data_IF_390346435243
#
_entry.id   IF_390346435243
#
_cell.length_a   1.000
_cell.length_b   1.000
_cell.length_c   1.000
_cell.angle_alpha   90.00
_cell.angle_beta   90.00
_cell.angle_gamma   90.00
#
_symmetry.space_group_name_H-M   'P 1'
#
loop_
_entity.id
_entity.type
_entity.pdbx_description
1 polymer ?
#
# COMPACT_ATOMS: atom_id res chain seq x y z
N UNK A 1 -24.75 -8.37 -33.92
CA UNK A 1 -24.45 -7.51 -33.11
C UNK A 1 -24.90 -7.30 -31.73
N UNK A 2 -24.63 -7.34 -30.69
CA UNK A 2 -24.61 -7.45 -29.90
C UNK A 2 -25.65 -5.72 -29.80
N UNK A 3 -26.89 -6.15 -29.06
CA UNK A 3 -27.62 -4.32 -29.06
C UNK A 3 -26.78 -3.70 -27.67
N UNK A 4 -26.37 -2.61 -27.75
CA UNK A 4 -26.13 -1.59 -26.70
C UNK A 4 -26.74 -1.13 -25.73
N UNK A 5 -26.97 -1.24 -24.76
CA UNK A 5 -28.18 -0.79 -23.66
C UNK A 5 -27.07 0.14 -22.88
N UNK A 6 -27.72 1.27 -23.59
CA UNK A 6 -27.19 2.40 -22.48
C UNK A 6 -27.61 2.46 -20.50
N UNK A 7 -26.02 2.23 -19.88
CA UNK A 7 -26.22 1.69 -18.82
C UNK A 7 -26.79 3.42 -17.70
N UNK A 8 -27.56 3.60 -16.86
CA UNK A 8 -27.77 4.85 -15.90
C UNK A 8 -26.45 5.05 -15.17
N UNK A 9 -24.94 5.25 -16.06
CA UNK A 9 -24.13 5.72 -15.19
C UNK A 9 -24.06 7.25 -15.67
N UNK A 10 -23.61 7.79 -13.92
CA UNK A 10 -23.41 8.75 -13.73
C UNK A 10 -22.39 9.90 -14.95
N UNK A 11 -21.43 9.35 -15.48
CA UNK A 11 -20.58 10.06 -16.51
C UNK A 11 -20.50 9.17 -17.94
N UNK A 12 -20.38 9.44 -19.33
CA UNK A 12 -20.72 8.69 -20.23
C UNK A 12 -19.06 7.70 -20.66
N UNK A 13 -19.49 7.20 -21.36
CA UNK A 13 -18.33 5.93 -21.65
C UNK A 13 -17.75 5.88 -22.55
N UNK A 14 -16.83 5.20 -23.14
CA UNK A 14 -16.21 5.18 -24.61
C UNK A 14 -17.39 4.39 -25.27
N UNK A 15 -18.33 3.36 -25.34
CA UNK A 15 -19.57 3.49 -25.89
C UNK A 15 -20.20 4.23 -26.44
N UNK A 16 -20.42 4.90 -25.22
CA UNK A 16 -21.65 6.46 -25.29
C UNK A 16 -21.07 7.21 -26.51
N UNK A 17 -19.85 7.54 -26.26
CA UNK A 17 -19.37 8.62 -27.33
C UNK A 17 -18.64 7.67 -28.50
N UNK A 18 -18.95 6.21 -28.95
CA UNK A 18 -18.88 6.02 -29.66
C UNK A 18 -19.92 6.36 -30.66
N UNK A 19 -21.49 5.43 -29.69
CA UNK A 19 -22.65 6.20 -30.22
C UNK A 19 -23.34 7.63 -30.35
N UNK A 20 -22.34 8.48 -29.82
CA UNK A 20 -22.82 10.06 -30.20
C UNK A 20 -21.92 10.28 -31.47
N UNK A 21 -20.73 9.78 -31.57
CA UNK A 21 -20.09 9.87 -33.08
C UNK A 21 -20.92 9.26 -34.11
N UNK A 22 -21.25 8.30 -33.94
CA UNK A 22 -21.94 7.55 -35.15
C UNK A 22 -23.44 8.00 -35.26
N UNK A 23 -24.12 9.24 -34.45
CA UNK A 23 -25.02 9.55 -34.71
C UNK A 23 -25.61 10.48 -34.95
N UNK A 24 -24.32 11.56 -35.11
CA UNK A 24 -23.66 13.09 -35.41
C UNK A 24 -23.47 12.43 -36.85
N UNK A 25 -22.81 11.54 -36.86
CA UNK A 25 -22.40 11.14 -38.78
C UNK A 25 -23.77 11.08 -39.76
N UNK A 26 -24.92 10.17 -38.83
CA UNK A 26 -25.94 10.16 -39.67
C UNK A 26 -26.99 11.48 -39.36
N UNK A 27 -26.38 12.66 -38.71
CA UNK A 27 -27.28 13.96 -38.29
C UNK A 27 -28.18 14.18 -37.43
N UNK A 28 -28.37 13.02 -36.57
CA UNK A 28 -29.23 12.96 -35.45
C UNK A 28 -29.12 14.27 -34.54
N UNK A 29 -29.91 14.52 -33.71
CA UNK A 29 -30.20 16.00 -33.07
C UNK A 29 -29.96 15.31 -31.35
N UNK A 30 -29.45 15.92 -30.86
CA UNK A 30 -28.79 16.19 -29.19
C UNK A 30 -30.05 15.70 -28.69
N UNK A 31 -31.39 15.70 -28.63
CA UNK A 31 -32.35 15.70 -28.59
C UNK A 31 -32.42 13.75 -28.31
N UNK A 32 -32.61 13.42 -29.76
CA UNK A 32 -32.52 12.08 -30.14
C UNK A 32 -31.19 10.85 -29.25
N UNK A 33 -30.08 11.45 -29.69
CA UNK A 33 -28.95 10.97 -28.75
C UNK A 33 -29.37 10.79 -27.37
N UNK A 34 -29.86 11.96 -26.71
CA UNK A 34 -29.75 11.98 -24.98
C UNK A 34 -30.84 11.30 -24.75
N UNK A 35 -32.39 10.95 -25.47
CA UNK A 35 -32.79 10.01 -25.39
C UNK A 35 -32.64 8.63 -25.55
N UNK A 36 -31.75 8.27 -26.58
CA UNK A 36 -31.60 6.87 -26.28
C UNK A 36 -30.11 6.58 -25.53
N UNK A 37 -29.43 7.66 -25.21
CA UNK A 37 -28.22 7.49 -23.69
C UNK A 37 -28.72 7.46 -22.44
N UNK A 38 -30.23 7.72 -22.28
CA UNK A 38 -31.11 8.46 -21.06
C UNK A 38 -30.28 9.51 -20.27
N UNK A 39 -29.48 10.62 -21.40
CA UNK A 39 -28.96 11.65 -20.51
C UNK A 39 -30.04 13.06 -21.38
N UNK A 40 -29.63 14.10 -20.22
CA UNK A 40 -30.30 15.42 -20.72
C UNK A 40 -29.21 15.86 -22.18
N UNK A 41 -30.24 16.84 -22.95
CA UNK A 41 -29.46 17.35 -24.34
C UNK A 41 -28.32 17.66 -24.00
N UNK A 42 -28.20 19.03 -22.88
CA UNK A 42 -27.09 19.79 -22.57
C UNK A 42 -25.97 19.05 -22.29
N UNK A 43 -26.08 17.41 -21.87
CA UNK A 43 -24.43 16.70 -21.37
C UNK A 43 -23.99 16.96 -22.98
N UNK A 44 -25.07 16.51 -23.51
CA UNK A 44 -24.24 15.51 -24.80
C UNK A 44 -23.80 17.01 -25.68
N UNK A 45 -24.64 18.27 -25.87
CA UNK A 45 -24.23 19.65 -26.11
C UNK A 45 -22.58 19.64 -25.26
N UNK A 46 -23.14 19.88 -24.14
CA UNK A 46 -21.56 20.16 -23.58
C UNK A 46 -20.10 19.18 -23.90
N UNK A 47 -20.60 17.97 -24.11
CA UNK A 47 -19.50 16.98 -24.17
C UNK A 47 -19.08 17.26 -25.66
N UNK A 48 -19.86 17.16 -26.78
CA UNK A 48 -19.54 17.61 -28.49
C UNK A 48 -18.66 18.64 -27.91
N UNK A 49 -18.95 20.21 -27.68
CA UNK A 49 -18.57 21.40 -27.81
C UNK A 49 -17.45 21.54 -27.17
N UNK A 50 -17.06 20.83 -25.69
CA UNK A 50 -15.72 21.11 -25.38
C UNK A 50 -14.12 19.86 -25.75
N UNK A 51 -15.14 18.54 -26.20
CA UNK A 51 -14.16 17.61 -26.68
C UNK A 51 -13.99 17.22 -28.28
N UNK A 52 -14.33 18.15 -28.79
CA UNK A 52 -14.26 18.32 -30.18
C UNK A 52 -13.21 18.70 -30.40
N UNK A 53 -12.51 17.87 -31.86
CA UNK A 53 -10.92 18.08 -32.59
C UNK A 53 -11.42 18.95 -33.41
N UNK A 54 -10.74 20.25 -33.31
CA UNK A 54 -10.18 21.23 -34.33
C UNK A 54 -9.01 21.11 -35.33
N UNK A 55 -8.64 21.29 -36.35
CA UNK A 55 -7.91 21.08 -37.34
C UNK A 55 -7.80 19.43 -37.93
N UNK A 56 -9.17 19.03 -38.16
CA UNK A 56 -9.24 17.72 -38.48
C UNK A 56 -8.74 17.56 -40.07
N UNK A 57 -7.87 17.36 -40.30
CA UNK A 57 -7.33 17.09 -41.66
C UNK A 57 -7.51 15.46 -42.22
N UNK A 58 -8.07 15.51 -43.34
CA UNK A 58 -8.47 14.14 -44.00
C UNK A 58 -7.06 14.03 -44.81
N UNK A 59 -6.29 12.67 -44.78
CA UNK A 59 -5.37 12.04 -45.29
C UNK A 59 -6.27 12.32 -46.79
N UNK A 60 -5.57 13.26 -47.92
CA UNK A 60 -6.17 13.07 -49.84
C UNK A 60 -7.00 13.84 -49.64
N UNK A 61 -7.44 14.99 -48.77
CA UNK A 61 -8.50 15.75 -49.29
C UNK A 61 -7.90 17.42 -49.59
N UNK A 62 -7.89 18.06 -49.87
CA UNK A 62 -8.21 19.70 -50.54
C UNK A 62 -7.23 20.42 -49.72
N UNK A 63 -7.10 20.22 -48.34
CA UNK A 63 -7.27 20.84 -47.35
C UNK A 63 -5.75 20.74 -46.45
N UNK A 64 -4.98 21.17 -47.43
CA UNK A 64 -3.71 21.86 -47.07
C UNK A 64 -3.65 23.28 -46.98
N UNK A 65 -4.64 23.31 -46.42
CA UNK A 65 -5.14 25.46 -47.11
C UNK A 65 -4.44 25.38 -45.62
N UNK A 66 -3.16 26.14 -45.36
CA UNK A 66 -1.87 26.55 -44.27
C UNK A 66 -2.87 28.20 -43.84
N UNK A 67 -3.64 28.76 -44.50
CA UNK A 67 -3.96 30.13 -44.26
C UNK A 67 -5.30 30.02 -44.62
N UNK A 68 -5.89 30.77 -43.21
CA UNK A 68 -7.43 30.26 -42.21
C UNK A 68 -7.91 31.88 -42.23
N UNK A 69 -7.40 32.91 -43.64
CA UNK A 69 -7.79 34.14 -43.74
C UNK A 69 -9.02 34.36 -44.74
N UNK A 70 -10.46 34.75 -44.23
CA UNK A 70 -11.59 35.01 -45.06
C UNK A 70 -11.16 35.43 -46.69
N UNK A 71 -10.38 36.52 -46.47
CA UNK A 71 -9.71 37.15 -47.65
C UNK A 71 -8.64 36.36 -48.43
N UNK A 72 -8.06 35.27 -48.18
CA UNK A 72 -7.29 34.71 -48.70
C UNK A 72 -6.92 34.12 -49.94
N UNK A 73 -8.07 34.14 -50.52
CA UNK A 73 -8.50 33.82 -52.19
C UNK A 73 -8.67 35.16 -52.89
N UNK A 74 -8.92 36.35 -52.54
CA UNK A 74 -8.78 37.71 -52.85
C UNK A 74 -7.93 38.75 -52.62
N UNK A 75 -7.12 38.07 -51.58
CA UNK A 75 -5.80 38.86 -51.01
C UNK A 75 -4.85 39.16 -52.01
N UNK A 76 -4.28 40.65 -52.44
CA UNK A 76 -3.09 41.10 -53.42
C UNK A 76 -2.28 41.77 -52.50
N UNK A 77 -2.38 41.41 -51.20
CA UNK A 77 -0.97 41.58 -50.35
C UNK A 77 0.10 40.78 -50.52
N UNK A 78 1.26 41.13 -50.86
CA UNK A 78 2.84 40.75 -50.74
C UNK A 78 3.48 40.95 -49.79
N UNK A 79 4.49 39.85 -49.00
CA UNK A 79 5.16 40.21 -47.91
C UNK A 79 4.37 41.02 -46.84
N UNK A 80 3.48 40.58 -46.59
CA UNK A 80 2.46 41.45 -45.31
C UNK A 80 3.46 40.39 -44.13
N UNK A 81 4.39 39.61 -44.11
CA UNK A 81 5.09 39.17 -43.16
C UNK A 81 6.18 39.84 -42.62
N UNK A 82 6.81 40.70 -43.47
CA UNK A 82 8.04 41.60 -43.48
C UNK A 82 9.55 40.51 -43.51
N UNK A 83 9.64 39.33 -43.78
CA UNK A 83 10.43 38.44 -43.15
C UNK A 83 11.46 38.18 -44.70
N UNK A 84 10.55 38.42 -45.95
CA UNK A 84 11.42 38.27 -47.22
C UNK A 84 10.64 39.28 -48.16
N UNK A 85 12.34 39.58 -48.81
CA UNK A 85 11.86 40.81 -49.40
C UNK A 85 10.82 40.77 -51.08
N UNK A 86 10.79 39.23 -51.31
CA UNK A 86 10.28 38.64 -52.79
C UNK A 86 9.50 37.48 -52.01
N UNK A 87 8.73 37.57 -51.35
CA UNK A 87 7.73 36.28 -51.23
C UNK A 87 6.99 36.33 -52.38
N UNK A 88 7.66 34.81 -53.45
CA UNK A 88 6.77 34.60 -54.36
C UNK A 88 5.44 33.26 -53.63
N UNK A 89 5.40 33.26 -52.22
CA UNK A 89 4.32 32.37 -51.61
C UNK A 89 3.16 33.24 -51.89
N UNK A 90 2.07 32.03 -52.57
CA UNK A 90 0.73 32.88 -52.79
C UNK A 90 0.33 33.03 -51.21
N UNK A 91 -0.70 33.88 -50.72
CA UNK A 91 -0.80 34.29 -49.43
C UNK A 91 -2.28 32.90 -48.78
N UNK A 92 -3.12 32.00 -49.71
CA UNK A 92 -3.70 31.09 -50.04
C UNK A 92 -2.85 29.80 -49.23
N UNK A 93 -1.77 29.82 -49.47
CA UNK A 93 -0.94 28.68 -49.29
C UNK A 93 0.12 29.15 -48.25
N UNK A 94 0.33 29.72 -47.34
CA UNK A 94 0.86 30.76 -46.47
C UNK A 94 0.51 30.71 -45.13
N UNK A 95 1.26 30.14 -43.77
CA UNK A 95 0.64 30.08 -43.10
C UNK A 95 0.99 31.29 -41.73
N UNK A 96 2.06 31.87 -42.72
CA UNK A 96 2.74 32.99 -41.78
C UNK A 96 1.81 33.92 -41.35
N UNK A 97 0.81 34.25 -42.52
CA UNK A 97 -0.59 35.37 -42.64
C UNK A 97 -1.44 35.02 -41.43
N UNK A 98 -1.41 33.93 -40.64
CA UNK A 98 -2.43 33.81 -40.01
C UNK A 98 -2.10 34.32 -38.43
N UNK A 99 -1.03 34.90 -37.99
CA UNK A 99 0.06 35.77 -37.15
C UNK A 99 0.66 37.13 -37.30
N UNK A 100 0.82 37.32 -38.47
CA UNK A 100 1.64 38.45 -38.80
C UNK A 100 0.66 39.57 -39.67
N UNK A 101 -0.15 39.22 -40.16
CA UNK A 101 -1.12 40.11 -40.80
C UNK A 101 -2.30 40.76 -40.15
N UNK A 102 -1.66 42.22 -39.98
CA UNK A 102 -2.94 43.27 -39.37
C UNK A 102 -4.36 42.75 -39.90
N UNK A 103 -4.68 42.66 -41.18
CA UNK A 103 -6.10 42.30 -41.49
C UNK A 103 -6.28 40.85 -41.45
N UNK A 104 -5.75 40.18 -40.53
CA UNK A 104 -5.87 38.91 -40.83
C UNK A 104 -7.16 38.66 -39.86
N UNK A 105 -8.54 38.08 -40.50
CA UNK A 105 -9.46 37.57 -40.21
C UNK A 105 -9.86 36.45 -40.09
N UNK A 106 -10.02 35.75 -39.31
CA UNK A 106 -10.29 34.11 -38.95
C UNK A 106 -11.25 33.69 -39.76
N UNK A 107 -11.18 33.17 -40.84
CA UNK A 107 -12.94 32.10 -41.59
C UNK A 107 -13.41 31.12 -40.52
N UNK A 108 -14.68 31.39 -40.34
CA UNK A 108 -15.41 30.41 -39.43
C UNK A 108 -16.69 30.03 -40.14
N UNK A 109 -16.89 29.04 -40.00
CA UNK A 109 -18.13 28.30 -40.28
C UNK A 109 -19.63 28.81 -39.56
N UNK A 110 -20.71 29.67 -39.90
CA UNK A 110 -21.66 29.89 -39.07
C UNK A 110 -22.33 28.73 -38.58
N UNK A 111 -22.22 27.76 -39.41
CA UNK A 111 -22.93 26.46 -38.63
C UNK A 111 -22.49 25.97 -37.32
N UNK A 112 -20.91 25.92 -37.21
CA UNK A 112 -20.40 25.81 -35.80
C UNK A 112 -21.02 26.42 -35.00
N UNK A 113 -21.28 27.74 -34.94
CA UNK A 113 -21.45 28.39 -33.95
C UNK A 113 -22.95 27.97 -33.48
N UNK A 114 -23.85 26.55 -34.11
CA UNK A 114 -24.96 26.43 -33.28
C UNK A 114 -25.18 24.82 -33.35
N UNK A 115 -25.50 23.98 -32.76
CA UNK A 115 -25.70 22.63 -32.85
C UNK A 115 -25.82 22.14 -34.20
N UNK A 116 -24.93 21.04 -34.36
CA UNK A 116 -24.12 20.13 -33.42
C UNK A 116 -22.66 20.77 -33.43
N UNK A 117 -22.48 22.10 -33.66
CA UNK A 117 -21.05 22.47 -33.49
C UNK A 117 -19.65 21.33 -34.03
N UNK A 118 -19.92 20.52 -34.81
CA UNK A 118 -19.11 19.73 -35.45
C UNK A 118 -19.89 19.62 -37.07
N UNK A 119 -18.56 19.04 -37.54
CA UNK A 119 -18.80 19.04 -39.12
C UNK A 119 -18.92 17.49 -39.45
N UNK A 120 -19.29 16.47 -38.81
CA UNK A 120 -19.92 14.86 -38.39
C UNK A 120 -21.53 15.53 -38.75
N UNK A 121 -21.68 14.92 -40.24
CA UNK A 121 -23.07 14.82 -40.69
C UNK A 121 -23.31 16.49 -41.62
N UNK A 122 -22.08 16.72 -41.50
CA UNK A 122 -22.72 18.06 -42.44
C UNK A 122 -22.93 18.06 -43.53
N UNK A 123 -24.72 18.28 -44.07
CA UNK A 123 -25.14 18.52 -45.43
C UNK A 123 -24.19 18.58 -46.34
N UNK A 124 -22.97 19.61 -46.29
CA UNK A 124 -21.99 19.91 -47.35
C UNK A 124 -21.20 18.89 -47.07
N UNK A 125 -20.99 18.11 -48.14
CA UNK A 125 -19.89 17.12 -48.46
C UNK A 125 -18.12 17.45 -47.97
N UNK A 126 -17.63 16.92 -47.15
CA UNK A 126 -16.14 17.15 -46.93
C UNK A 126 -15.54 17.84 -47.76
N UNK A 127 -15.63 17.24 -49.10
CA UNK A 127 -14.67 17.66 -50.24
C UNK A 127 -15.59 18.71 -50.76
N UNK A 128 -16.34 19.25 -50.82
CA UNK A 128 -17.18 20.39 -51.23
C UNK A 128 -16.96 21.42 -50.10
N UNK A 129 -16.54 21.74 -48.86
CA UNK A 129 -17.07 22.63 -48.21
C UNK A 129 -15.34 23.45 -48.27
N UNK A 130 -15.34 24.66 -48.30
CA UNK A 130 -14.22 25.42 -48.60
C UNK A 130 -13.80 26.25 -47.60
N UNK A 131 -14.50 26.19 -46.00
CA UNK A 131 -13.67 26.66 -45.27
C UNK A 131 -12.75 25.71 -44.71
N UNK A 132 -11.69 26.32 -44.40
CA UNK A 132 -10.31 25.74 -43.82
C UNK A 132 -10.49 24.88 -42.61
N UNK A 133 -10.86 25.84 -41.49
CA UNK A 133 -11.50 25.17 -40.17
C UNK A 133 -12.57 24.50 -39.97
N UNK A 134 -11.92 23.43 -39.62
CA UNK A 134 -13.37 22.29 -39.19
C UNK A 134 -12.99 21.83 -37.84
N UNK A 135 -14.60 21.37 -37.44
CA UNK A 135 -13.96 20.17 -36.26
C UNK A 135 -15.08 19.26 -36.09
N UNK A 136 -14.44 18.13 -35.95
CA UNK A 136 -14.79 17.07 -35.57
C UNK A 136 -15.65 16.75 -34.31
N UNK A 137 -16.49 15.79 -33.73
CA UNK A 137 -16.59 14.81 -32.56
C UNK A 137 -15.85 13.57 -32.81
N UNK A 138 -14.95 13.16 -32.18
CA UNK A 138 -14.32 11.67 -32.28
C UNK A 138 -14.09 11.00 -30.64
N UNK A 139 -14.80 10.07 -31.03
CA UNK A 139 -15.24 9.08 -29.28
C UNK A 139 -13.98 9.08 -29.12
N UNK A 140 -12.66 8.45 -29.52
CA UNK A 140 -11.82 8.01 -29.12
C UNK A 140 -10.91 9.33 -28.47
N UNK A 141 -10.52 10.18 -29.04
CA UNK A 141 -9.97 11.73 -28.82
C UNK A 141 -10.72 12.08 -27.47
N UNK A 142 -12.15 12.19 -27.46
CA UNK A 142 -12.86 12.38 -26.55
C UNK A 142 -12.85 11.74 -25.26
N UNK A 143 -12.95 10.74 -25.40
CA UNK A 143 -12.32 9.37 -24.19
C UNK A 143 -11.24 9.91 -23.86
N UNK A 144 -9.96 10.07 -24.32
CA UNK A 144 -8.80 10.60 -24.27
C UNK A 144 -8.89 11.93 -23.38
N UNK A 145 -9.04 12.74 -23.67
CA UNK A 145 -9.25 13.91 -23.12
C UNK A 145 -9.94 14.07 -22.44
N UNK A 146 -11.11 13.14 -21.63
CA UNK A 146 -11.54 12.99 -20.39
C UNK A 146 -10.69 12.28 -19.93
N UNK A 147 -10.10 11.34 -20.12
CA UNK A 147 -9.41 10.62 -18.82
C UNK A 147 -8.08 11.48 -18.28
N UNK A 148 -7.76 12.54 -19.62
CA UNK A 148 -6.46 12.87 -19.04
C UNK A 148 -6.64 14.35 -17.98
N UNK A 149 -8.54 14.72 -18.42
CA UNK A 149 -8.62 15.76 -17.39
C UNK A 149 -9.23 15.06 -15.85
N UNK A 150 -9.44 14.04 -15.88
CA UNK A 150 -9.87 13.02 -14.63
C UNK A 150 -8.57 13.13 -14.10
N UNK A 151 -7.38 12.11 -14.79
CA UNK A 151 -6.46 12.42 -13.82
C UNK A 151 -5.62 13.64 -13.64
N UNK A 152 -5.70 14.89 -14.03
CA UNK A 152 -5.07 16.10 -13.76
C UNK A 152 -5.70 16.39 -12.64
N UNK A 153 -6.99 16.61 -12.97
CA UNK A 153 -7.95 16.62 -11.78
C UNK A 153 -8.23 16.29 -10.34
N UNK A 154 -7.46 15.03 -10.13
CA UNK A 154 -6.80 14.19 -9.16
C UNK A 154 -5.49 14.21 -8.70
N UNK A 155 -4.39 14.58 -9.83
CA UNK A 155 -3.65 15.56 -9.18
C UNK A 155 -3.42 15.70 -8.18
N UNK A 156 -2.06 15.99 -7.07
CA UNK A 156 -1.54 16.58 -6.16
C UNK A 156 -1.93 16.06 -5.07
N UNK A 157 -2.51 16.43 -3.88
CA UNK A 157 -2.66 16.39 -2.23
C UNK A 157 -3.75 17.37 -2.48
N UNK A 158 -4.57 16.98 -1.67
CA UNK A 158 -5.84 17.07 -1.03
C UNK A 158 -5.65 18.30 0.86
N UNK A 159 -4.65 18.71 0.43
CA UNK A 159 -4.23 19.50 1.49
C UNK A 159 -3.25 20.58 1.32
N UNK A 160 -3.15 21.58 2.35
CA UNK A 160 -2.37 22.82 2.41
C UNK A 160 -1.29 22.52 2.68
N UNK A 161 -0.01 23.42 1.99
CA UNK A 161 1.51 23.22 2.38
C UNK A 161 1.84 23.36 4.27
N UNK A 162 1.00 24.26 4.84
CA UNK A 162 0.87 24.47 6.14
C UNK A 162 0.50 22.86 6.71
N UNK A 163 -0.63 22.49 6.70
CA UNK A 163 -1.09 20.83 6.49
C UNK A 163 0.04 19.71 6.46
N UNK A 164 0.22 19.76 5.82
CA UNK A 164 1.18 19.18 4.93
C UNK A 164 2.81 18.93 6.06
N UNK A 165 3.21 20.07 6.49
CA UNK A 165 4.13 20.38 7.10
C UNK A 165 3.58 20.03 9.00
N UNK A 166 2.64 20.18 9.02
CA UNK A 166 2.60 19.51 10.87
C UNK A 166 2.30 18.45 10.55
N UNK A 167 1.58 17.67 9.68
CA UNK A 167 1.77 16.38 9.87
C UNK A 167 3.08 15.91 9.45
N UNK A 168 3.99 16.04 8.57
CA UNK A 168 5.43 16.05 8.86
C UNK A 168 5.76 15.64 10.11
N UNK A 169 5.72 17.01 10.91
CA UNK A 169 6.47 17.17 12.19
C UNK A 169 6.02 15.85 13.33
N UNK A 170 5.11 15.46 12.82
CA UNK A 170 4.38 14.07 13.74
C UNK A 170 5.00 12.62 13.29
N UNK A 171 5.18 12.87 11.50
CA UNK A 171 5.16 11.62 10.96
C UNK A 171 6.88 11.06 10.67
N UNK A 172 7.09 12.12 10.54
CA UNK A 172 8.82 11.70 10.06
C UNK A 172 9.40 10.88 11.50
N UNK A 173 9.26 11.99 12.36
CA UNK A 173 10.10 11.42 13.61
C UNK A 173 9.46 9.96 14.55
N UNK A 174 8.32 9.51 13.82
CA UNK A 174 7.57 8.45 14.52
C UNK A 174 8.10 7.09 13.67
N UNK A 175 8.61 7.38 12.08
CA UNK A 175 9.16 6.81 11.00
C UNK A 175 10.34 6.33 11.33
N UNK A 176 11.09 7.48 11.88
CA UNK A 176 12.62 7.47 11.94
C UNK A 176 12.61 6.45 13.40
N UNK A 177 11.46 6.44 14.24
CA UNK A 177 11.60 5.62 15.08
C UNK A 177 11.32 4.13 14.57
N UNK A 178 11.33 3.79 13.91
CA UNK A 178 11.03 2.32 13.58
C UNK A 178 9.09 1.94 13.43
N UNK A 179 8.11 2.56 13.38
CA UNK A 179 7.01 2.78 13.34
C UNK A 179 6.66 2.44 12.41
N UNK A 180 5.66 2.12 11.99
CA UNK A 180 5.09 1.82 10.55
C UNK A 180 3.88 2.65 10.61
N UNK A 181 3.54 2.73 9.03
CA UNK A 181 2.50 3.66 8.49
C UNK A 181 1.36 3.83 9.16
N UNK A 182 0.60 2.24 9.92
CA UNK A 182 -0.13 1.71 10.39
C UNK A 182 -0.23 2.30 11.83
N UNK A 183 0.68 1.61 12.06
CA UNK A 183 0.62 2.18 13.60
C UNK A 183 0.67 3.67 14.11
N UNK A 184 1.18 4.66 13.54
CA UNK A 184 1.14 5.51 13.04
C UNK A 184 -0.21 6.64 13.44
N UNK A 185 -0.67 5.72 12.03
CA UNK A 185 -2.67 6.35 12.05
C UNK A 185 -3.61 5.89 13.26
N UNK A 186 -3.10 4.54 13.84
CA UNK A 186 -4.21 4.45 14.84
C UNK A 186 -3.89 5.24 15.96
N UNK A 187 -2.60 5.55 16.34
CA UNK A 187 -2.13 6.26 17.47
C UNK A 187 -2.41 7.79 17.54
N UNK A 188 -2.24 8.44 16.11
CA UNK A 188 -3.02 9.70 15.76
C UNK A 188 -3.91 9.89 14.71
N UNK A 189 -5.07 9.40 15.37
CA UNK A 189 -6.20 9.82 14.55
C UNK A 189 -6.65 11.04 13.83
N UNK A 190 -5.95 12.23 14.71
CA UNK A 190 -5.98 13.49 14.04
C UNK A 190 -5.28 14.00 12.61
N UNK A 191 -4.50 12.85 12.30
CA UNK A 191 -3.70 12.89 11.31
C UNK A 191 -4.83 12.66 10.26
N UNK A 192 -5.89 12.30 10.09
CA UNK A 192 -7.16 12.28 9.10
C UNK A 192 -6.25 11.62 7.68
N UNK A 193 -6.11 10.54 7.39
CA UNK A 193 -5.54 9.81 6.31
C UNK A 193 -5.65 8.37 6.34
N UNK A 194 -5.50 7.87 5.23
CA UNK A 194 -5.68 6.54 5.24
C UNK A 194 -3.98 5.98 5.08
N UNK A 195 -3.41 4.64 5.11
CA UNK A 195 -2.10 3.85 5.22
C UNK A 195 -1.86 4.50 3.98
N UNK A 196 -2.78 3.81 2.91
CA UNK A 196 -2.35 4.18 1.36
C UNK A 196 -1.79 5.47 0.90
N UNK A 197 -2.38 6.56 1.31
CA UNK A 197 -2.21 8.14 1.28
C UNK A 197 -0.68 8.29 2.04
N UNK A 198 -0.75 7.75 2.93
CA UNK A 198 0.46 8.07 3.88
C UNK A 198 2.11 7.17 2.95
N UNK A 199 1.82 6.11 2.76
CA UNK A 199 3.30 5.03 1.54
C UNK A 199 2.65 6.15 0.30
N UNK A 200 1.81 6.57 -0.36
CA UNK A 200 1.94 7.56 -1.87
C UNK A 200 2.51 8.60 -1.19
N UNK A 201 2.17 9.36 -0.51
CA UNK A 201 3.15 10.64 -0.13
C UNK A 201 4.25 10.49 0.50
N UNK A 202 4.83 9.35 0.83
CA UNK A 202 6.34 8.95 1.65
C UNK A 202 7.09 8.92 -0.04
N UNK A 203 5.85 8.45 -0.79
CA UNK A 203 6.89 7.89 -2.32
C UNK A 203 6.96 8.78 -3.18
N UNK A 204 6.55 9.99 -2.85
CA UNK A 204 5.97 10.89 -3.92
C UNK A 204 7.21 12.38 -3.00
N UNK A 205 8.08 11.82 -2.02
CA UNK A 205 8.24 12.61 -1.40
C UNK A 205 7.99 14.21 -1.09
N UNK A 206 6.61 13.68 -0.33
CA UNK A 206 5.91 15.03 0.05
C UNK A 206 6.79 15.16 1.43
N UNK A 207 6.60 14.37 2.54
CA UNK A 207 7.16 14.28 3.69
C UNK A 207 8.59 14.15 3.53
N UNK A 208 9.50 14.26 4.79
CA UNK A 208 10.77 14.75 5.05
C UNK A 208 11.38 12.61 5.06
N UNK A 209 10.57 12.07 5.55
CA UNK A 209 10.75 10.48 5.47
C UNK A 209 10.59 9.92 3.97
N UNK A 210 11.35 9.24 4.03
CA UNK A 210 11.29 8.46 2.58
C UNK A 210 11.53 6.92 2.48
N UNK A 211 11.06 6.09 1.82
CA UNK A 211 10.98 5.18 1.56
C UNK A 211 12.29 4.10 2.00
N UNK A 212 13.13 4.76 1.85
CA UNK A 212 14.51 4.29 2.80
C UNK A 212 14.59 4.07 4.48
N UNK A 213 13.30 4.99 4.77
CA UNK A 213 13.18 4.77 6.25
C UNK A 213 12.40 4.02 6.42
N UNK A 214 11.09 3.06 6.00
CA UNK A 214 10.62 1.94 5.73
C UNK A 214 11.05 0.92 6.45
N UNK A 215 10.75 -0.31 7.02
CA UNK A 215 10.77 -1.06 7.74
C UNK A 215 10.97 -2.20 6.36
N UNK A 216 10.97 -2.31 5.56
CA UNK A 216 10.37 -3.33 4.05
C UNK A 216 10.65 -2.97 2.63
N UNK A 217 11.72 -3.08 2.20
CA UNK A 217 12.20 -2.25 0.71
C UNK A 217 12.22 -3.10 -0.22
N UNK A 218 12.72 -4.28 0.05
CA UNK A 218 12.98 -5.66 -0.93
C UNK A 218 12.53 -7.24 -0.82
N UNK A 219 12.06 -7.64 -1.24
CA UNK A 219 12.05 -8.92 -0.97
C UNK A 219 12.99 -10.31 -1.32
N UNK A 220 13.44 -10.61 -0.82
CA UNK A 220 14.72 -11.27 -0.88
C UNK A 220 14.07 -12.92 -1.48
N UNK A 221 15.01 -13.41 -2.22
CA UNK A 221 14.70 -14.85 -3.25
C UNK A 221 14.94 -15.81 -1.70
N UNK A 222 14.60 -16.60 -1.07
CA UNK A 222 14.75 -17.81 -0.50
C UNK A 222 16.20 -18.85 -1.00
N UNK A 223 16.77 -18.43 0.51
CA UNK A 223 18.11 -19.74 -0.46
C UNK A 223 17.34 -21.15 -0.17
N UNK A 224 18.09 -21.95 -1.25
CA UNK A 224 17.53 -23.51 -0.52
C UNK A 224 18.25 -24.04 -0.01
N UNK A 225 17.46 -25.14 1.15
CA UNK A 225 17.44 -25.25 1.96
C UNK A 225 18.41 -27.06 1.31
N UNK A 226 19.38 -27.65 2.18
CA UNK A 226 19.51 -28.66 2.05
C UNK A 226 18.70 -29.43 2.73
N UNK A 227 18.80 -30.90 2.03
CA UNK A 227 17.35 -31.73 3.22
C UNK A 227 18.95 -32.45 4.38
N UNK A 228 18.13 -32.44 5.51
CA UNK A 228 18.67 -32.77 6.81
C UNK A 228 17.97 -34.19 6.84
N UNK A 229 18.90 -35.19 7.27
CA UNK A 229 17.75 -36.63 7.69
C UNK A 229 17.47 -36.16 8.94
N UNK A 230 16.31 -36.28 9.26
CA UNK A 230 15.06 -36.38 10.23
C UNK A 230 15.73 -37.89 11.50
N UNK A 231 15.49 -37.70 12.30
CA UNK A 231 15.94 -39.12 13.22
C UNK A 231 14.36 -38.77 14.15
N UNK A 232 13.35 -39.89 13.82
CA UNK A 232 12.49 -39.66 15.32
C UNK A 232 12.86 -40.35 16.46
N UNK A 233 12.96 -40.07 17.57
CA UNK A 233 13.11 -40.29 18.91
C UNK A 233 11.66 -40.56 19.71
N UNK A 234 11.70 -41.48 20.30
CA UNK A 234 10.50 -42.10 21.23
C UNK A 234 9.76 -41.05 22.08
N UNK A 235 11.25 -39.73 22.59
CA UNK A 235 10.22 -39.05 23.95
C UNK A 235 9.35 -37.99 22.47
N UNK A 236 8.79 -37.59 21.14
CA UNK A 236 7.84 -36.91 20.90
C UNK A 236 6.66 -37.99 20.53
N UNK A 237 6.36 -38.94 21.22
CA UNK A 237 5.31 -39.99 20.76
C UNK A 237 4.44 -39.45 21.38
N UNK A 238 2.87 -39.36 20.98
CA UNK A 238 1.97 -38.59 21.61
C UNK A 238 1.52 -36.96 21.70
N UNK A 239 3.07 -36.50 20.91
CA UNK A 239 3.68 -35.06 21.20
C UNK A 239 3.54 -34.01 19.89
N UNK A 240 3.06 -35.24 18.68
CA UNK A 240 3.41 -34.54 17.33
C UNK A 240 2.37 -33.26 17.31
N UNK A 241 2.35 -32.78 16.36
CA UNK A 241 2.04 -31.70 15.55
C UNK A 241 0.34 -32.10 15.19
N UNK A 242 0.05 -33.74 14.64
CA UNK A 242 -1.23 -34.38 14.18
C UNK A 242 -1.82 -34.10 16.23
N UNK A 243 -1.25 -34.12 17.42
CA UNK A 243 -2.04 -35.04 18.61
C UNK A 243 -2.18 -33.60 18.60
N UNK A 244 -1.79 -32.51 18.40
CA UNK A 244 -1.58 -31.00 19.42
C UNK A 244 -2.76 -30.89 18.01
N UNK A 245 -2.82 -30.58 16.88
CA UNK A 245 -4.41 -30.61 16.24
C UNK A 245 -5.45 -30.91 16.19
N UNK A 246 -5.39 -32.05 16.75
CA UNK A 246 -6.70 -33.14 17.37
C UNK A 246 -8.09 -32.53 18.14
N UNK A 247 -6.78 -31.28 19.15
CA UNK A 247 -7.76 -30.47 20.72
C UNK A 247 -7.97 -29.58 20.07
N UNK A 248 -7.74 -28.79 18.66
CA UNK A 248 -9.25 -27.92 18.28
C UNK A 248 -8.69 -26.50 19.12
N UNK A 249 -7.49 -26.27 19.51
CA UNK A 249 -6.92 -25.32 20.66
C UNK A 249 -7.16 -23.49 19.72
N UNK A 250 -7.68 -22.98 20.38
CA UNK A 250 -7.73 -21.34 19.84
C UNK A 250 -6.89 -20.44 20.43
N UNK A 251 -5.99 -20.98 21.20
CA UNK A 251 -5.19 -20.14 22.29
C UNK A 251 -4.20 -21.53 22.81
N UNK A 252 -3.18 -21.14 22.56
CA UNK A 252 -2.02 -21.51 23.12
C UNK A 252 -0.63 -20.93 23.23
N UNK A 253 0.20 -20.95 23.68
CA UNK A 253 1.93 -20.51 23.34
C UNK A 253 2.51 -21.17 22.59
N UNK A 254 3.49 -20.43 21.35
CA UNK A 254 4.72 -21.19 20.35
C UNK A 254 5.81 -20.63 21.40
N UNK A 255 6.65 -21.23 21.35
CA UNK A 255 8.11 -21.64 21.69
C UNK A 255 9.52 -21.58 20.94
N UNK A 256 9.88 -20.96 20.92
CA UNK A 256 11.87 -20.96 19.79
C UNK A 256 12.34 -20.23 20.51
N UNK A 257 13.78 -20.39 20.03
CA UNK A 257 14.64 -19.59 20.21
C UNK A 257 15.34 -18.99 19.37
N UNK A 258 16.14 -17.87 19.96
CA UNK A 258 16.64 -16.64 18.56
C UNK A 258 18.08 -16.89 19.69
N UNK A 259 19.00 -17.36 18.33
CA UNK A 259 20.64 -17.16 18.48
C UNK A 259 21.52 -16.00 17.88
N UNK A 260 22.29 -15.66 18.85
CA UNK A 260 23.14 -14.57 18.71
C UNK A 260 23.64 -14.75 17.58
N UNK A 261 25.13 -14.09 17.72
CA UNK A 261 25.97 -14.07 16.58
C UNK A 261 27.14 -15.66 17.15
N UNK A 262 28.05 -15.70 16.10
CA UNK A 262 28.72 -16.98 16.07
C UNK A 262 29.78 -16.68 17.70
N UNK A 263 29.85 -15.56 17.75
CA UNK A 263 30.79 -15.77 19.00
C UNK A 263 30.31 -15.36 20.16
N UNK A 264 29.43 -15.46 20.62
CA UNK A 264 28.07 -15.27 21.91
C UNK A 264 27.55 -16.89 21.69
N UNK A 265 27.33 -17.17 23.20
CA UNK A 265 26.70 -18.22 23.97
C UNK A 265 25.26 -18.00 24.61
N UNK A 266 24.94 -16.94 24.77
CA UNK A 266 23.61 -16.34 24.85
C UNK A 266 22.35 -16.25 23.61
N UNK A 267 21.75 -17.05 24.35
CA UNK A 267 20.42 -16.91 23.14
C UNK A 267 19.39 -16.04 24.24
N UNK A 268 18.15 -16.09 23.00
CA UNK A 268 16.94 -16.10 23.57
C UNK A 268 15.99 -17.09 23.73
N UNK A 269 15.40 -16.77 24.79
CA UNK A 269 14.08 -18.14 24.59
C UNK A 269 13.21 -17.37 24.44
N UNK A 270 12.03 -17.23 23.63
CA UNK A 270 10.93 -16.28 23.19
C UNK A 270 9.54 -17.51 22.98
N UNK A 271 8.28 -16.75 23.79
CA UNK A 271 7.12 -17.13 23.34
C UNK A 271 6.60 -16.34 23.39
N UNK A 272 4.97 -16.56 22.72
CA UNK A 272 4.20 -15.98 22.00
C UNK A 272 2.70 -16.33 22.20
N UNK A 273 1.95 -15.81 23.05
CA UNK A 273 0.68 -16.05 23.23
C UNK A 273 -0.35 -16.20 21.70
N UNK A 274 -1.17 -17.01 21.02
CA UNK A 274 -1.40 -17.05 19.98
C UNK A 274 -2.78 -16.41 19.78
N UNK A 275 -3.58 -15.84 20.71
CA UNK A 275 -4.53 -14.97 20.94
C UNK A 275 -4.02 -14.00 21.23
N UNK A 276 -3.73 -13.09 22.22
CA UNK A 276 -3.31 -11.55 22.50
C UNK A 276 -1.65 -11.42 21.41
N UNK A 277 -1.52 -12.32 20.78
CA UNK A 277 0.08 -11.67 20.22
C UNK A 277 0.71 -11.26 21.08
N UNK A 278 0.83 -11.48 22.39
CA UNK A 278 1.93 -11.24 23.32
C UNK A 278 3.14 -12.26 23.21
N UNK A 279 4.33 -11.00 22.99
CA UNK A 279 5.31 -11.86 23.29
C UNK A 279 6.23 -11.61 24.23
N UNK A 280 7.43 -12.66 24.16
CA UNK A 280 7.76 -12.69 25.59
C UNK A 280 9.33 -13.04 25.18
N UNK A 281 10.31 -12.41 25.99
CA UNK A 281 11.94 -13.48 25.73
C UNK A 281 12.34 -13.29 26.59
N UNK A 282 13.54 -14.34 27.27
CA UNK A 282 14.13 -14.21 28.39
C UNK A 282 15.73 -14.54 27.46
N UNK A 283 16.80 -13.99 28.37
CA UNK A 283 17.92 -14.44 27.87
C UNK A 283 18.01 -15.54 28.56
N UNK A 284 19.38 -16.07 28.14
CA UNK A 284 19.63 -17.42 28.25
C UNK A 284 21.13 -17.38 28.22
N UNK A 285 22.32 -17.91 29.60
CA UNK A 285 23.45 -17.61 29.25
C UNK A 285 24.12 -18.73 28.34
N UNK A 286 23.27 -19.86 28.47
CA UNK A 286 23.36 -21.06 27.42
C UNK A 286 22.48 -21.84 26.99
N UNK A 287 22.02 -22.35 25.77
CA UNK A 287 21.27 -22.97 24.97
C UNK A 287 21.14 -24.43 25.58
N UNK A 288 20.65 -24.60 26.98
CA UNK A 288 20.50 -25.73 27.40
C UNK A 288 19.36 -26.31 28.22
N UNK A 289 18.66 -27.25 28.03
CA UNK A 289 17.18 -27.92 28.71
C UNK A 289 16.87 -27.62 29.72
N UNK A 290 18.16 -27.34 30.88
CA UNK A 290 17.80 -26.86 32.21
C UNK A 290 17.84 -25.27 32.01
N UNK A 291 18.77 -24.44 31.45
CA UNK A 291 18.31 -22.97 31.60
C UNK A 291 16.57 -22.90 30.50
N UNK A 292 16.16 -23.55 29.70
CA UNK A 292 14.87 -23.40 29.34
C UNK A 292 13.91 -23.77 30.72
N UNK A 293 13.85 -25.04 31.40
CA UNK A 293 13.44 -25.26 32.80
C UNK A 293 13.27 -24.52 33.97
N UNK A 294 14.98 -23.66 33.70
CA UNK A 294 14.87 -22.76 35.15
C UNK A 294 14.28 -21.33 34.63
N UNK A 295 13.44 -21.48 33.65
CA UNK A 295 12.66 -19.89 32.69
C UNK A 295 11.32 -20.50 33.06
N UNK A 296 10.90 -21.39 33.38
CA UNK A 296 9.26 -22.21 33.78
C UNK A 296 9.47 -21.94 35.37
N UNK A 297 10.70 -22.80 35.93
CA UNK A 297 10.54 -22.54 36.83
C UNK A 297 10.15 -21.30 37.91
N UNK A 298 11.19 -20.15 37.36
CA UNK A 298 11.18 -18.99 37.85
C UNK A 298 9.50 -18.60 37.42
N UNK A 299 9.13 -18.94 36.59
CA UNK A 299 7.47 -17.85 36.00
C UNK A 299 6.49 -18.47 36.82
N UNK A 300 6.52 -20.06 37.53
CA UNK A 300 5.87 -20.33 38.35
C UNK A 300 5.96 -20.12 39.70
N UNK A 301 7.53 -19.51 40.07
CA UNK A 301 7.50 -19.14 41.55
C UNK A 301 7.06 -18.00 41.24
N UNK A 302 7.06 -16.44 40.18
CA UNK A 302 6.45 -15.58 40.42
C UNK A 302 4.84 -15.85 40.48
N UNK A 303 4.34 -16.57 40.06
CA UNK A 303 2.48 -16.29 39.56
C UNK A 303 2.18 -17.34 40.08
N UNK A 304 2.68 -18.23 40.98
CA UNK A 304 2.10 -19.73 41.60
C UNK A 304 1.47 -20.53 40.53
N UNK A 305 1.56 -22.01 40.76
CA UNK A 305 1.49 -23.09 40.15
C UNK A 305 -0.12 -22.65 39.28
N UNK A 306 -0.80 -22.57 40.24
CA UNK A 306 -2.53 -22.69 39.25
C UNK A 306 -2.51 -21.29 38.01
N UNK A 307 -1.92 -20.64 38.75
CA UNK A 307 -2.04 -19.13 37.22
C UNK A 307 -0.85 -19.81 36.41
N UNK A 308 0.69 -20.56 36.43
CA UNK A 308 0.91 -20.82 35.87
C UNK A 308 0.27 -21.75 34.70
N UNK A 309 -0.49 -22.58 35.15
CA UNK A 309 -0.73 -24.10 34.23
C UNK A 309 -2.39 -23.44 33.79
N UNK A 310 -2.74 -22.42 33.93
CA UNK A 310 -3.77 -21.63 33.06
C UNK A 310 -2.83 -21.06 31.71
N UNK A 311 -2.33 -20.28 32.23
CA UNK A 311 -1.57 -19.57 30.96
C UNK A 311 -0.96 -19.97 30.00
N UNK A 312 0.65 -20.97 30.75
CA UNK A 312 0.69 -22.39 29.77
C UNK A 312 0.37 -23.20 30.17
N UNK A 313 -0.98 -23.74 29.30
CA UNK A 313 -1.52 -24.73 29.75
C UNK A 313 -1.11 -25.67 28.47
N UNK A 314 -1.09 -24.95 27.35
CA UNK A 314 -0.49 -26.27 26.03
C UNK A 314 0.72 -24.91 25.39
N UNK A 315 1.86 -25.70 25.16
CA UNK A 315 3.01 -24.94 24.45
C UNK A 315 3.85 -25.98 23.34
N UNK A 316 3.51 -25.08 21.94
CA UNK A 316 4.14 -25.89 20.74
C UNK A 316 5.45 -24.66 20.84
N UNK A 317 6.31 -25.97 20.27
CA UNK A 317 7.88 -25.66 19.55
C UNK A 317 8.35 -26.62 18.69
N UNK A 318 9.55 -26.23 18.67
CA UNK A 318 10.19 -27.16 17.56
C UNK A 318 11.13 -28.85 18.40
N UNK A 319 11.49 -29.39 17.35
CA UNK A 319 12.07 -30.72 18.12
C UNK A 319 13.73 -30.09 18.25
N UNK A 320 13.76 -28.90 18.65
CA UNK A 320 15.10 -28.32 19.14
C UNK A 320 15.58 -29.19 20.28
N UNK A 321 17.03 -29.31 20.67
CA UNK A 321 17.69 -30.45 21.52
C UNK A 321 17.62 -29.43 23.10
N UNK A 322 17.10 -28.32 23.03
CA UNK A 322 16.59 -27.22 24.41
C UNK A 322 15.23 -27.97 24.38
N UNK A 323 14.69 -27.95 23.71
CA UNK A 323 13.43 -29.07 24.59
C UNK A 323 13.09 -30.57 24.41
N UNK A 324 14.22 -30.63 24.22
CA UNK A 324 14.15 -32.48 24.57
C UNK A 324 14.12 -33.52 25.41
N UNK A 325 13.38 -32.63 26.79
CA UNK A 325 12.99 -33.06 27.97
C UNK A 325 11.19 -32.57 28.24
N UNK A 326 10.43 -32.81 27.91
CA UNK A 326 9.44 -32.77 27.65
C UNK A 326 8.66 -32.92 29.13
N UNK A 327 9.46 -33.98 29.88
CA UNK A 327 8.54 -34.62 30.54
C UNK A 327 9.09 -33.72 32.04
N UNK A 328 10.30 -32.98 32.32
CA UNK A 328 10.73 -31.87 33.20
C UNK A 328 10.63 -30.58 32.77
N UNK A 329 9.85 -30.36 31.32
CA UNK A 329 9.15 -28.94 31.59
C UNK A 329 7.40 -29.03 31.49
N UNK A 330 7.30 -29.93 31.29
CA UNK A 330 5.30 -30.44 32.03
C UNK A 330 5.68 -30.68 33.28
N UNK A 331 6.47 -31.13 34.11
CA UNK A 331 5.92 -31.23 35.41
C UNK A 331 6.92 -29.80 36.12
N UNK A 332 6.05 -29.34 36.91
CA UNK A 332 5.98 -28.24 38.28
C UNK A 332 7.25 -28.47 39.39
N UNK A 333 7.73 -27.39 40.15
CA UNK A 333 8.29 -27.27 41.15
C UNK A 333 7.66 -28.18 42.35
N UNK A 334 6.27 -28.14 42.47
CA UNK A 334 5.51 -29.04 43.24
C UNK A 334 5.59 -30.88 42.84
N UNK A 335 6.15 -31.03 41.65
CA UNK A 335 6.06 -32.49 41.42
C UNK A 335 4.39 -32.55 40.53
N UNK A 336 3.46 -31.34 40.15
CA UNK A 336 2.06 -31.43 39.55
C UNK A 336 2.31 -31.09 38.29
N UNK A 337 2.02 -31.94 36.99
CA UNK A 337 1.69 -31.03 35.85
C UNK A 337 1.20 -29.70 35.52
N UNK A 338 2.19 -28.80 35.14
CA UNK A 338 1.97 -27.57 34.77
C UNK A 338 2.07 -27.38 33.59
N UNK A 339 1.86 -27.80 32.25
CA UNK A 339 1.86 -27.73 31.01
C UNK A 339 2.29 -29.05 30.33
N UNK A 340 1.74 -28.84 28.91
CA UNK A 340 1.70 -30.00 28.31
C UNK A 340 2.48 -29.20 26.86
N UNK A 341 3.32 -30.04 26.25
CA UNK A 341 4.26 -29.79 25.60
C UNK A 341 3.89 -30.60 23.97
N UNK A 342 4.31 -29.87 22.85
CA UNK A 342 3.78 -30.54 21.33
C UNK A 342 5.16 -29.82 20.55
N UNK A 343 5.27 -30.35 19.88
CA UNK A 343 6.53 -30.74 18.75
C UNK A 343 5.60 -30.12 17.25
N UNK A 344 6.64 -29.07 16.30
CA UNK A 344 6.17 -29.27 15.55
C UNK A 344 6.93 -30.40 14.02
N UNK A 345 6.62 -30.74 12.67
CA UNK A 345 6.84 -31.12 12.09
C UNK A 345 8.45 -30.64 11.48
N UNK A 346 9.40 -31.66 12.02
CA UNK A 346 10.51 -31.32 11.19
C UNK A 346 10.31 -30.12 9.69
N UNK A 347 11.47 -29.43 10.00
CA UNK A 347 11.41 -28.33 8.44
C UNK A 347 10.08 -27.65 8.09
N UNK A 348 8.67 -27.83 9.01
CA UNK A 348 7.30 -27.09 9.06
C UNK A 348 7.37 -26.03 9.55
N UNK A 349 8.53 -24.72 9.52
CA UNK A 349 8.73 -23.86 10.26
C UNK A 349 6.92 -22.90 10.33
N UNK A 350 6.27 -23.07 9.07
CA UNK A 350 5.20 -22.71 8.93
C UNK A 350 4.03 -23.22 9.95
N UNK A 351 4.15 -23.81 10.71
CA UNK A 351 3.55 -24.63 12.08
C UNK A 351 3.38 -23.26 12.95
N UNK A 352 4.59 -22.46 13.11
CA UNK A 352 4.58 -21.84 14.03
C UNK A 352 4.90 -19.98 13.47
N UNK A 353 3.71 -19.81 12.75
CA UNK A 353 3.51 -18.37 11.69
C UNK A 353 3.73 -17.11 12.48
N UNK A 354 3.14 -17.50 13.76
CA UNK A 354 3.01 -16.01 14.80
C UNK A 354 4.49 -15.81 15.46
N UNK A 355 4.78 -16.56 16.29
CA UNK A 355 6.00 -16.55 16.78
C UNK A 355 7.26 -16.27 15.46
N UNK A 356 7.48 -17.06 14.34
CA UNK A 356 8.03 -15.99 13.33
C UNK A 356 8.10 -14.83 12.78
N UNK A 357 6.52 -14.30 12.74
CA UNK A 357 5.98 -12.65 12.95
C UNK A 357 6.79 -11.70 13.76
N UNK A 358 6.69 -12.33 15.09
CA UNK A 358 7.24 -11.28 16.20
C UNK A 358 8.62 -11.16 16.27
N UNK A 359 9.63 -12.85 15.84
CA UNK A 359 10.77 -12.42 15.88
C UNK A 359 11.21 -11.81 14.27
N UNK A 360 10.51 -11.65 13.00
CA UNK A 360 10.49 -10.48 12.39
C UNK A 360 11.00 -9.02 12.68
N UNK A 361 9.74 -8.28 14.41
CA UNK A 361 10.07 -7.31 14.67
C UNK A 361 11.29 -7.28 15.60
N UNK A 362 11.56 -8.49 16.46
CA UNK A 362 12.82 -8.42 17.15
C UNK A 362 14.26 -8.11 16.38
N UNK A 363 13.93 -8.75 15.01
CA UNK A 363 15.13 -9.16 14.28
C UNK A 363 14.87 -7.07 13.21
N UNK A 364 13.97 -6.41 13.59
CA UNK A 364 14.00 -4.88 13.32
C UNK A 364 15.07 -4.03 14.33
N UNK A 365 14.94 -4.57 15.52
CA UNK A 365 15.74 -4.23 17.18
C UNK A 365 17.22 -5.03 17.16
N UNK A 366 17.42 -6.13 17.07
CA UNK A 366 18.42 -6.72 17.24
C UNK A 366 18.86 -7.52 16.02
N UNK A 367 19.26 -7.11 14.55
CA UNK A 367 19.76 -7.73 13.71
C UNK A 367 20.32 -8.87 13.78
N UNK A 368 20.24 -9.66 12.38
CA UNK A 368 20.94 -10.86 12.53
C UNK A 368 22.41 -10.64 12.58
N UNK A 369 22.92 -10.90 13.49
CA UNK A 369 24.86 -10.96 13.45
C UNK A 369 24.80 -10.45 14.61
N UNK A 370 23.89 -10.04 15.39
CA UNK A 370 24.27 -8.79 16.65
C UNK A 370 24.47 -9.90 18.23
N UNK A 371 25.56 -9.35 18.72
CA UNK A 371 25.84 -9.81 19.51
C UNK A 371 24.92 -9.94 20.98
N UNK A 372 24.48 -11.24 21.80
CA UNK A 372 23.73 -10.78 22.80
C UNK A 372 25.15 -11.08 23.84
N UNK A 373 26.15 -10.99 24.00
CA UNK A 373 26.95 -10.85 25.43
C UNK A 373 26.63 -9.46 26.36
N UNK A 374 26.44 -8.79 25.89
CA UNK A 374 26.35 -7.72 26.35
C UNK A 374 24.69 -7.39 26.66
N UNK A 375 23.88 -7.82 26.32
CA UNK A 375 22.71 -7.75 26.80
C UNK A 375 22.24 -8.23 28.41
N UNK A 376 21.27 -7.48 28.31
CA UNK A 376 20.84 -8.24 30.19
C UNK A 376 19.36 -8.40 29.97
N UNK A 377 18.94 -9.12 30.70
CA UNK A 377 17.58 -9.62 30.80
C UNK A 377 16.34 -8.15 31.08
N UNK A 378 17.29 -6.84 31.49
CA UNK A 378 16.91 -5.56 31.73
C UNK A 378 16.60 -5.14 30.03
N UNK A 379 17.62 -5.12 29.32
CA UNK A 379 17.33 -4.91 27.88
C UNK A 379 16.30 -5.65 27.19
N UNK A 380 16.25 -6.62 27.40
CA UNK A 380 15.58 -8.00 26.60
C UNK A 380 14.46 -7.48 27.18
N UNK A 381 13.61 -6.75 28.19
CA UNK A 381 12.38 -6.50 28.72
C UNK A 381 11.89 -5.23 28.11
N UNK A 382 13.21 -4.41 28.03
CA UNK A 382 12.27 -3.53 27.19
C UNK A 382 12.16 -3.57 25.90
N UNK A 383 13.04 -4.68 25.22
CA UNK A 383 12.65 -4.90 23.75
C UNK A 383 11.82 -5.17 23.43
N UNK A 384 10.81 -6.28 24.23
CA UNK A 384 9.71 -6.82 24.61
C UNK A 384 8.39 -5.79 24.86
N UNK A 385 8.38 -4.95 25.94
CA UNK A 385 7.53 -3.38 26.03
C UNK A 385 6.96 -3.34 24.73
N UNK A 386 8.43 -2.92 24.24
CA UNK A 386 8.20 -1.73 23.02
C UNK A 386 7.22 -2.68 21.90
N UNK A 387 7.60 -3.63 21.52
CA UNK A 387 7.02 -4.45 20.54
C UNK A 387 5.53 -5.38 21.31
N UNK A 388 4.98 -5.13 22.44
CA UNK A 388 4.02 -5.58 23.06
C UNK A 388 3.18 -4.21 23.34
N UNK A 389 3.92 -3.16 22.78
CA UNK A 389 3.10 -1.74 23.02
C UNK A 389 2.70 -1.23 21.37
N UNK A 390 3.07 -2.46 20.57
CA UNK A 390 2.57 -1.53 19.03
C UNK A 390 1.41 -2.09 18.68
N UNK A 391 0.27 -1.52 18.02
CA UNK A 391 -0.82 -2.19 17.65
C UNK A 391 -0.69 -2.83 16.17
N UNK A 392 -1.56 -3.94 16.23
CA UNK A 392 -1.65 -4.67 15.45
C UNK A 392 -3.01 -4.94 14.68
N UNK A 393 -3.02 -5.15 13.14
CA UNK A 393 -4.05 -5.54 12.77
C UNK A 393 -5.34 -6.37 12.71
N UNK A 394 -4.42 -7.43 13.10
CA UNK A 394 -5.40 -8.81 13.70
C UNK A 394 -5.72 -8.58 15.28
N UNK A 395 -5.19 -7.45 15.74
CA UNK A 395 -5.97 -7.08 17.28
C UNK A 395 -6.90 -5.74 17.12
N UNK A 396 -7.22 -5.49 15.61
CA UNK A 396 -8.15 -4.54 15.78
C UNK A 396 -7.74 -3.52 16.00
N UNK A 397 -6.66 -3.13 16.03
CA UNK A 397 -5.41 -2.10 16.18
C UNK A 397 -5.34 -1.69 18.29
N UNK A 398 -5.50 -2.58 18.31
CA UNK A 398 -5.18 -3.12 20.07
C UNK A 398 -3.65 -3.39 20.08
N UNK A 399 -2.97 -3.07 20.95
CA UNK A 399 -1.47 -3.40 20.88
C UNK A 399 -1.90 -4.93 22.30
N UNK A 400 -0.64 -5.89 21.38
CA UNK A 400 -0.59 -7.10 22.29
C UNK A 400 -0.90 -7.02 24.28
N UNK A 401 -0.05 -6.01 24.56
CA UNK A 401 -0.45 -5.69 26.00
C UNK A 401 -2.10 -5.50 26.26
N UNK A 402 -2.68 -4.58 25.86
CA UNK A 402 -3.94 -4.01 25.77
C UNK A 402 -4.99 -5.69 26.22
N UNK A 403 -4.50 -6.24 25.06
CA UNK A 403 -5.36 -7.29 24.94
C UNK A 403 -4.90 -8.68 25.92
N UNK A 404 -3.87 -8.57 25.94
CA UNK A 404 -3.04 -9.55 27.09
C UNK A 404 -4.30 -9.02 28.39
N UNK A 405 -4.12 -7.89 29.19
CA UNK A 405 -4.53 -7.00 30.19
C UNK A 405 -5.85 -7.49 30.26
N UNK A 406 -6.53 -7.67 29.36
CA UNK A 406 -8.14 -8.50 29.48
C UNK A 406 -8.80 -9.51 29.76
N UNK A 407 -7.66 -10.66 29.22
CA UNK A 407 -7.67 -12.09 28.86
C UNK A 407 -6.61 -12.13 30.38
N UNK A 408 -5.76 -12.39 30.66
CA UNK A 408 -4.70 -12.76 31.03
C UNK A 408 -4.28 -12.19 32.78
N UNK A 409 -4.89 -10.64 32.84
CA UNK A 409 -5.24 -9.82 33.85
C UNK A 409 -3.66 -9.12 33.99
N UNK A 410 -3.76 -8.25 34.80
CA UNK A 410 -2.53 -7.58 35.58
C UNK A 410 -1.93 -8.02 36.45
N UNK A 411 -1.67 -8.64 36.71
CA UNK A 411 -0.80 -9.61 37.77
C UNK A 411 -0.03 -10.75 37.27
N UNK A 412 -0.78 -11.21 35.86
CA UNK A 412 0.26 -12.01 34.96
C UNK A 412 1.25 -11.54 34.04
N UNK A 413 0.94 -9.88 33.51
CA UNK A 413 1.74 -9.09 33.29
C UNK A 413 2.80 -8.43 34.31
N UNK A 414 2.43 -8.14 34.91
CA UNK A 414 3.64 -8.21 36.25
C UNK A 414 4.34 -9.28 36.47
N UNK A 415 3.54 -10.51 36.93
CA UNK A 415 4.54 -11.51 36.46
C UNK A 415 5.98 -11.69 35.93
N UNK A 416 5.47 -11.18 34.47
CA UNK A 416 6.19 -11.12 33.09
C UNK A 416 7.10 -9.71 33.42
N UNK A 417 7.21 -9.37 34.18
CA UNK A 417 7.76 -7.75 33.65
C UNK A 417 7.04 -6.89 32.91
N UNK A 418 6.34 -7.18 32.46
CA UNK A 418 5.69 -5.84 31.78
C UNK A 418 5.16 -4.91 31.79
N UNK A 419 5.65 -3.59 31.05
CA UNK A 419 5.16 -2.37 31.10
C UNK A 419 4.54 -1.76 29.80
N UNK A 420 3.71 -0.94 29.87
CA UNK A 420 3.07 -0.62 28.65
C UNK A 420 3.75 0.58 28.28
N UNK A 421 4.63 1.20 26.54
CA UNK A 421 5.44 2.36 26.52
C UNK A 421 4.17 3.50 25.75
N UNK A 422 4.56 4.61 25.87
CA UNK A 422 3.62 5.54 25.38
C UNK A 422 3.71 5.26 23.73
N UNK A 423 2.30 5.58 22.97
CA UNK A 423 2.88 5.50 21.66
C UNK A 423 3.89 6.42 20.70
N UNK A 424 4.23 7.58 21.27
CA UNK A 424 5.54 8.23 20.78
C UNK A 424 6.69 7.83 20.99
N UNK A 425 6.65 7.12 22.25
CA UNK A 425 8.06 6.35 22.83
C UNK A 425 8.38 4.98 21.98
N UNK A 426 7.45 4.27 21.68
CA UNK A 426 7.43 3.24 21.18
C UNK A 426 8.93 3.14 19.63
N UNK A 427 10.06 2.11 19.94
CA UNK A 427 11.12 2.59 19.32
C UNK A 427 11.29 1.21 18.68
N UNK A 428 11.34 1.19 17.47
CA UNK A 428 11.52 -0.40 17.00
C UNK A 428 12.82 -0.56 16.29
N UNK A 429 13.94 0.09 16.75
CA UNK A 429 15.48 0.40 16.17
C UNK A 429 16.14 0.18 16.38
N UNK A 430 17.50 -0.16 16.23
CA UNK A 430 18.68 -1.16 16.98
C UNK A 430 19.48 0.53 18.15
N UNK A 431 19.10 1.72 17.87
CA UNK A 431 18.90 2.61 18.76
C UNK A 431 18.39 2.67 20.02
N UNK A 432 16.98 1.49 20.42
CA UNK A 432 16.65 1.73 21.09
C UNK A 432 17.58 0.81 22.24
N UNK A 433 18.82 -0.22 22.51
CA UNK A 433 19.98 -0.36 22.91
C UNK A 433 20.89 0.37 22.95
N UNK A 434 21.24 0.68 23.74
CA UNK A 434 21.98 1.59 24.15
C UNK A 434 23.41 0.41 24.30
N UNK A 435 24.12 -0.31 23.43
CA UNK A 435 25.44 -1.28 23.77
C UNK A 435 26.63 -0.42 24.14
N UNK A 436 26.97 -0.33 25.60
CA UNK A 436 28.13 -0.04 25.91
C UNK A 436 29.37 -0.68 25.12
N UNK A 437 30.01 0.38 24.55
CA UNK A 437 31.22 -0.07 23.62
C UNK A 437 32.30 -0.43 24.54
#
# INVERSE_FOLDING_TARGET
MSKYIPRNQKHLTLNDRIYIENELSKGATFKDIAAFLCKDPTTISKEVKSRRLSDWYHKGTFYNAKNFCVHRYHCKKTNACGKIMLCGIKCTSCPTCNQTCKDFEKERCCRLDKAPYVCNGCPMKINHCTIAHKYRYDARFADRKYRELLSSSRAGINMTRHQLHQKDQIITPLIAQGQSPYQILINHPELDMSVRSMYTYIDKGLFTARNVDLKRQAKFKPRKCHKTQIKDRKVFTNRTYADFCSMELDSYVQMDTVKSSRDSHKTLLTMIFTEEKLFLAFLLNRCTKGAVRAVFDRLEKRMGTYEFTSVFKNVLTDRGSEFGDPEKLETGINGIQRSSIYYCDPMRSGQKGTIEQAHTMLRTILPKGTSFEFLTQWDVNLIVNHINSTPRESLEGHTPYDAALKTLGEDVLKAFQLKPISPDEVNLTPKLIRFKK
#
